data_IF_529937821229
#
_entry.id   IF_529937821229
#
_cell.length_a   1.000
_cell.length_b   1.000
_cell.length_c   1.000
_cell.angle_alpha   90.00
_cell.angle_beta   90.00
_cell.angle_gamma   90.00
#
_symmetry.space_group_name_H-M   'P 1'
#
loop_
_entity.id
_entity.type
_entity.pdbx_description
1 polymer ?
#
# COMPACT_ATOMS: atom_id res chain seq x y z
N UNK A 1 6.99 32.43 -12.54
CA UNK A 1 7.51 31.24 -12.99
C UNK A 1 7.06 30.05 -12.33
N UNK A 2 5.98 29.34 -12.47
CA UNK A 2 5.23 28.39 -11.81
C UNK A 2 6.00 27.17 -11.91
N UNK A 3 6.60 26.74 -10.38
CA UNK A 3 7.43 25.66 -10.04
C UNK A 3 6.86 23.96 -10.79
N UNK A 4 6.76 23.29 -11.41
CA UNK A 4 6.30 22.30 -11.71
C UNK A 4 6.65 21.30 -10.68
N UNK A 5 5.53 21.07 -9.57
CA UNK A 5 6.44 20.30 -8.20
C UNK A 5 5.54 18.54 -8.70
N UNK A 6 6.44 18.08 -8.56
CA UNK A 6 6.39 15.96 -9.04
C UNK A 6 5.86 15.80 -7.74
N UNK A 7 4.46 14.75 -7.92
CA UNK A 7 4.15 14.35 -6.51
C UNK A 7 5.38 13.33 -6.01
N UNK A 8 6.53 13.05 -6.75
CA UNK A 8 7.58 12.15 -6.03
C UNK A 8 8.48 13.31 -5.04
N UNK A 9 8.60 14.61 -5.67
CA UNK A 9 9.01 15.75 -4.32
C UNK A 9 7.94 15.75 -3.70
N UNK A 10 6.93 16.24 -3.72
CA UNK A 10 6.13 16.83 -2.62
C UNK A 10 6.27 15.56 -1.72
N UNK A 11 6.18 13.99 -1.91
CA UNK A 11 6.53 12.79 -0.59
C UNK A 11 7.58 12.93 0.10
N UNK A 12 8.26 13.17 -1.28
CA UNK A 12 10.21 12.93 -0.72
C UNK A 12 10.22 14.53 0.48
N UNK A 13 9.71 14.84 0.52
CA UNK A 13 9.51 16.53 1.36
C UNK A 13 8.56 16.18 2.31
N UNK A 14 7.66 16.05 2.56
CA UNK A 14 6.55 15.33 3.55
C UNK A 14 7.39 14.15 4.38
N UNK A 15 8.06 13.03 3.50
CA UNK A 15 8.50 11.91 3.79
C UNK A 15 10.18 12.14 4.53
N UNK A 16 10.59 13.48 4.43
CA UNK A 16 12.12 13.91 5.22
C UNK A 16 11.40 14.83 6.29
N UNK A 17 10.71 15.66 6.44
CA UNK A 17 9.96 16.01 7.45
C UNK A 17 9.53 15.10 8.40
N UNK A 18 8.93 14.18 8.27
CA UNK A 18 8.25 13.27 8.79
C UNK A 18 9.70 12.51 9.80
N UNK A 19 10.40 11.89 8.97
CA UNK A 19 11.54 10.97 9.41
C UNK A 19 12.53 12.34 10.47
N UNK A 20 12.46 13.68 10.18
CA UNK A 20 12.83 14.61 11.47
C UNK A 20 12.05 14.79 12.60
N UNK A 21 10.83 14.68 12.45
CA UNK A 21 10.25 14.88 13.54
C UNK A 21 8.98 13.59 13.17
N UNK A 22 8.31 12.70 13.71
CA UNK A 22 7.72 11.95 13.64
C UNK A 22 6.34 12.10 14.43
N UNK A 23 5.50 13.49 14.17
CA UNK A 23 4.03 13.26 14.65
C UNK A 23 2.96 12.84 13.41
N UNK A 24 1.76 13.00 14.56
CA UNK A 24 0.50 12.05 13.33
C UNK A 24 0.34 13.38 12.33
N UNK A 25 0.80 14.83 12.42
CA UNK A 25 0.50 15.55 11.11
C UNK A 25 1.25 15.06 10.44
N UNK A 26 2.47 14.99 10.37
CA UNK A 26 3.91 14.68 9.37
C UNK A 26 3.60 13.51 8.94
N UNK A 27 3.14 12.55 9.80
CA UNK A 27 2.74 11.32 9.19
C UNK A 27 1.23 11.17 8.20
N UNK A 28 0.37 12.29 8.38
CA UNK A 28 -0.59 12.32 7.69
C UNK A 28 -0.65 12.89 6.51
N UNK A 29 0.46 14.08 6.52
CA UNK A 29 0.96 14.11 5.03
C UNK A 29 1.89 13.25 3.94
N UNK A 30 2.21 12.21 5.09
CA UNK A 30 3.16 10.95 4.42
C UNK A 30 2.10 10.66 3.46
N UNK A 31 1.01 10.07 3.90
CA UNK A 31 -0.03 8.95 3.33
C UNK A 31 -0.48 10.05 2.56
N UNK A 32 -0.58 11.43 2.97
CA UNK A 32 -1.88 12.10 1.97
C UNK A 32 -0.89 11.75 0.31
N UNK A 33 0.46 11.80 0.73
CA UNK A 33 0.99 12.34 -0.90
C UNK A 33 1.11 11.23 -1.29
N UNK A 34 1.67 10.02 -0.40
CA UNK A 34 1.69 8.88 -0.96
C UNK A 34 0.54 7.84 -2.46
N UNK A 35 1.11 7.93 -3.45
CA UNK A 35 0.96 7.64 -4.54
C UNK A 35 0.63 5.99 -4.90
N UNK A 36 1.72 5.40 -4.14
CA UNK A 36 1.44 4.17 -4.72
C UNK A 36 2.06 3.94 -6.30
N UNK A 37 2.48 4.41 -7.00
CA UNK A 37 2.86 4.40 -8.75
C UNK A 37 3.77 5.77 -9.04
N UNK A 38 5.09 5.33 -8.05
CA UNK A 38 6.00 6.43 -7.83
C UNK A 38 6.96 5.62 -9.50
N UNK A 39 7.65 6.01 -10.44
CA UNK A 39 8.19 5.38 -11.44
C UNK A 39 8.03 3.90 -11.64
N UNK A 40 7.10 3.94 -11.48
CA UNK A 40 5.76 2.62 -12.27
C UNK A 40 6.27 2.34 -14.01
N UNK A 41 6.75 3.38 -14.80
CA UNK A 41 7.22 3.33 -16.13
C UNK A 41 8.55 2.92 -15.93
N UNK A 42 9.37 2.90 -15.18
CA UNK A 42 10.96 2.81 -15.10
C UNK A 42 11.26 0.88 -14.55
N UNK A 43 11.35 0.46 -15.27
CA UNK A 43 12.28 -1.00 -15.21
C UNK A 43 13.62 -1.26 -14.69
N UNK A 44 14.09 0.07 -13.79
CA UNK A 44 15.23 -0.14 -13.82
C UNK A 44 15.79 -0.57 -11.63
N UNK A 45 16.53 -1.33 -11.86
CA UNK A 45 16.86 -1.48 -10.28
C UNK A 45 16.36 -0.81 -9.08
N UNK A 46 16.83 1.23 -9.60
CA UNK A 46 17.44 1.81 -9.20
C UNK A 46 15.72 2.24 -8.37
N UNK A 47 14.90 2.28 -9.18
CA UNK A 47 13.34 2.75 -9.53
C UNK A 47 12.78 1.45 -8.71
N UNK A 48 12.74 0.33 -8.59
CA UNK A 48 12.44 -0.68 -7.69
C UNK A 48 12.39 -0.43 -6.31
N UNK A 49 14.18 -0.10 -6.12
CA UNK A 49 14.29 0.16 -4.68
C UNK A 49 13.75 1.44 -4.00
N UNK A 50 13.57 2.18 -4.85
CA UNK A 50 12.95 3.90 -4.32
C UNK A 50 11.68 3.07 -4.26
N UNK A 51 10.56 2.63 -4.76
CA UNK A 51 9.62 1.92 -4.77
C UNK A 51 9.09 1.78 -3.40
N UNK A 52 10.24 0.19 -3.20
CA UNK A 52 9.76 -0.19 -2.14
C UNK A 52 10.46 0.87 -0.78
N UNK A 53 11.81 1.61 -0.89
CA UNK A 53 11.81 2.81 -0.02
C UNK A 53 11.14 3.83 0.70
N UNK A 54 10.09 4.26 -0.63
CA UNK A 54 8.74 4.78 -0.44
C UNK A 54 7.54 4.38 0.54
N UNK A 55 7.12 2.59 0.22
CA UNK A 55 6.43 2.10 0.82
C UNK A 55 6.64 1.95 2.20
N UNK A 56 8.10 1.62 2.58
CA UNK A 56 8.37 1.42 3.70
C UNK A 56 7.92 2.50 4.55
N UNK A 57 8.43 4.13 4.09
CA UNK A 57 7.66 5.45 4.58
C UNK A 57 6.46 5.56 4.42
N UNK A 58 6.00 5.43 4.05
CA UNK A 58 4.34 5.11 3.96
C UNK A 58 3.67 4.16 4.81
N UNK A 59 4.01 2.91 4.86
CA UNK A 59 3.67 1.77 5.84
C UNK A 59 4.10 2.76 7.67
N UNK A 60 5.34 2.84 7.97
CA UNK A 60 5.77 3.79 9.18
C UNK A 60 4.90 4.81 9.70
N UNK A 61 4.44 5.64 8.37
CA UNK A 61 3.44 6.93 8.74
C UNK A 61 2.23 6.90 9.38
N UNK A 62 1.63 5.68 8.64
CA UNK A 62 0.52 5.08 8.47
C UNK A 62 0.20 4.39 10.08
N UNK A 63 1.19 3.23 10.22
CA UNK A 63 1.33 2.91 11.48
C UNK A 63 1.06 3.89 12.89
N UNK A 64 2.18 4.89 12.90
CA UNK A 64 2.09 5.90 13.29
C UNK A 64 0.72 6.95 13.49
N UNK A 65 0.04 7.11 12.77
CA UNK A 65 -1.51 7.50 12.48
C UNK A 65 -2.18 6.49 13.63
N UNK A 66 -1.95 5.30 12.91
CA UNK A 66 -2.83 4.29 13.56
C UNK A 66 -2.96 4.11 14.80
N UNK A 67 -1.85 4.48 15.72
CA UNK A 67 -1.33 4.22 17.28
C UNK A 67 -1.98 5.53 18.01
N UNK A 68 -2.11 6.84 17.28
CA UNK A 68 -2.45 8.44 17.65
C UNK A 68 -3.99 8.29 17.43
N UNK A 69 -4.51 7.52 16.37
CA UNK A 69 -6.16 6.92 16.42
C UNK A 69 -6.95 6.25 17.40
N UNK A 70 -5.99 4.97 17.66
CA UNK A 70 -6.45 4.36 18.96
C UNK A 70 -6.18 4.82 20.13
N UNK A 71 -5.05 5.76 20.83
CA UNK A 71 -5.55 6.45 21.98
C UNK A 71 -6.61 7.84 22.15
N UNK A 72 -6.86 8.29 20.54
CA UNK A 72 -7.78 9.10 20.48
C UNK A 72 -9.03 8.85 20.68
N UNK A 73 -9.46 7.20 20.11
CA UNK A 73 -10.75 6.22 19.95
C UNK A 73 -11.38 6.83 18.74
N UNK A 74 -10.73 7.25 17.55
CA UNK A 74 -11.63 8.08 16.47
C UNK A 74 -11.43 6.51 15.53
N UNK A 75 -12.08 5.58 15.46
CA UNK A 75 -12.79 4.40 15.25
C UNK A 75 -13.14 4.46 13.15
N UNK A 76 -13.48 5.97 12.98
CA UNK A 76 -13.87 6.56 11.67
C UNK A 76 -12.69 6.30 10.70
N UNK A 77 -11.86 7.27 11.48
CA UNK A 77 -10.36 7.67 10.85
C UNK A 77 -9.24 6.56 10.55
N UNK A 78 -9.28 5.50 11.34
CA UNK A 78 -9.03 4.05 11.35
C UNK A 78 -9.59 3.74 10.60
N UNK A 79 -10.88 3.59 9.60
CA UNK A 79 -11.91 2.93 9.13
C UNK A 79 -11.27 3.57 7.68
N UNK A 80 -11.04 4.54 7.41
CA UNK A 80 -10.44 5.63 6.48
C UNK A 80 -8.83 4.98 5.56
N UNK A 81 -8.06 5.33 6.67
CA UNK A 81 -6.78 4.57 7.00
C UNK A 81 -6.32 3.38 6.04
N UNK A 82 -7.64 2.33 6.53
CA UNK A 82 -7.19 0.47 6.13
C UNK A 82 -7.81 0.97 5.03
N UNK A 83 -9.09 1.45 4.46
CA UNK A 83 -9.77 1.94 3.34
C UNK A 83 -8.40 2.23 2.23
N UNK A 84 -8.07 3.15 2.42
CA UNK A 84 -6.97 3.88 1.69
C UNK A 84 -5.49 2.75 1.49
N UNK A 85 -5.20 2.45 2.40
CA UNK A 85 -4.36 1.35 2.15
C UNK A 85 -4.03 0.30 1.91
N UNK A 86 -5.58 -0.61 1.49
CA UNK A 86 -5.79 -1.48 0.53
C UNK A 86 -6.28 -1.17 -0.80
N UNK A 87 -6.83 0.26 -0.98
CA UNK A 87 -6.82 0.51 -1.90
C UNK A 87 -5.60 0.72 -3.04
N UNK A 88 -4.28 1.57 -2.38
CA UNK A 88 -3.01 1.32 -2.88
C UNK A 88 -2.69 -0.43 -3.33
N UNK A 89 -2.87 -1.07 -2.13
CA UNK A 89 -2.53 -2.30 -2.84
C UNK A 89 -3.03 -3.05 -3.95
N UNK A 90 -4.10 -2.90 -4.67
CA UNK A 90 -4.98 -3.27 -5.62
C UNK A 90 -4.37 -3.21 -7.42
N UNK A 91 -3.23 -1.98 -7.00
CA UNK A 91 -2.49 -1.51 -8.33
C UNK A 91 -0.62 -2.16 -7.87
N UNK A 92 -0.51 -2.34 -6.81
CA UNK A 92 0.58 -3.47 -6.77
C UNK A 92 1.13 -4.77 -7.36
N UNK A 93 -0.05 -5.58 -7.78
CA UNK A 93 0.14 -6.65 -8.37
C UNK A 93 -0.97 -6.75 -10.01
N UNK A 94 -0.21 -6.77 -10.80
CA UNK A 94 -0.52 -7.31 -12.04
C UNK A 94 0.37 -8.61 -11.68
N UNK A 95 0.24 -9.54 -10.65
CA UNK A 95 0.48 -11.00 -10.80
C UNK A 95 -0.67 -11.92 -11.34
N UNK A 96 -0.69 -11.84 -12.44
CA UNK A 96 -1.40 -12.66 -13.20
C UNK A 96 -1.78 -13.99 -12.68
N UNK A 97 -2.34 -14.15 -12.25
CA UNK A 97 -2.31 -15.82 -11.02
C UNK A 97 -3.32 -16.31 -11.84
N UNK A 98 -2.23 -17.36 -12.45
CA UNK A 98 -2.30 -18.39 -13.34
C UNK A 98 -3.30 -19.67 -12.33
N UNK A 99 -4.48 -19.57 -12.94
CA UNK A 99 -5.30 -20.47 -12.14
C UNK A 99 -4.72 -21.95 -12.62
N UNK A 100 -4.04 -22.55 -11.61
CA UNK A 100 -3.64 -24.24 -11.17
C UNK A 100 -5.15 -24.61 -11.31
N UNK A 101 -5.68 -25.52 -12.34
CA UNK A 101 -6.66 -26.32 -12.56
C UNK A 101 -6.81 -27.53 -11.51
N UNK A 102 -7.10 -27.47 -10.08
CA UNK A 102 -7.12 -28.55 -9.54
C UNK A 102 -7.95 -29.58 -9.64
N UNK A 103 -7.39 -30.75 -10.65
CA UNK A 103 -7.99 -32.14 -11.05
C UNK A 103 -9.03 -32.43 -9.86
N UNK A 104 -10.58 -32.84 -10.37
CA UNK A 104 -11.31 -33.52 -9.41
C UNK A 104 -10.78 -34.56 -9.56
N UNK A 105 -10.18 -35.45 -8.33
CA UNK A 105 -10.15 -36.72 -8.42
C UNK A 105 -11.94 -37.38 -8.04
N UNK A 106 -12.84 -37.96 -8.72
CA UNK A 106 -14.04 -38.39 -8.77
C UNK A 106 -14.30 -39.89 -8.44
N UNK A 107 -14.43 -40.34 -7.02
CA UNK A 107 -14.51 -41.95 -6.24
C UNK A 107 -15.16 -42.10 -7.19
N UNK A 108 -15.49 -43.59 -7.88
CA UNK A 108 -16.50 -44.40 -7.71
C UNK A 108 -16.33 -45.40 -7.49
N UNK A 109 -17.11 -45.71 -6.33
CA UNK A 109 -17.50 -47.00 -5.41
C UNK A 109 -19.13 -47.04 -5.52
N UNK A 110 -19.24 -48.35 -6.58
CA UNK A 110 -20.58 -49.29 -6.21
C UNK A 110 -21.75 -48.99 -5.76
N UNK A 111 -22.64 -49.56 -6.85
CA UNK A 111 -23.98 -51.13 -6.93
C UNK A 111 -24.96 -50.16 -6.95
N UNK A 112 -25.74 -50.53 -7.42
CA UNK A 112 -27.14 -51.93 -7.15
C UNK A 112 -27.75 -51.84 -8.88
N UNK A 113 -28.12 -53.55 -8.61
CA UNK A 113 -29.53 -54.28 -9.16
C UNK A 113 -29.97 -53.88 -10.10
N UNK A 114 -30.49 -54.68 -11.38
CA UNK A 114 -31.69 -55.46 -11.48
C UNK A 114 -31.19 -56.89 -12.32
#
# INVERSE_FOLDING_TARGET
MEEIVCDYDAFRQAAFEFRRNPTPENAQKVVDRYTGRYLDDMEALWAESTRLSCEDIFLQAAETLLESYRESGERTKIMELLHRCTGLSCHSHRVDVVRVDAEKEGKKKKNKTL
#
